data_IF_458249962466
#
_entry.id   IF_458249962466
#
_cell.length_a   1.000
_cell.length_b   1.000
_cell.length_c   1.000
_cell.angle_alpha   90.00
_cell.angle_beta   90.00
_cell.angle_gamma   90.00
#
_symmetry.space_group_name_H-M   'P 1'
#
loop_
_entity.id
_entity.type
_entity.pdbx_description
1 polymer ?
#
# COMPACT_ATOMS: atom_id res chain seq x y z
N UNK A 1 18.40 -3.39 -18.82
CA UNK A 1 17.05 -2.86 -18.57
C UNK A 1 17.08 -3.24 -16.93
N UNK A 2 16.91 -2.76 -15.96
CA UNK A 2 16.40 -3.18 -14.90
C UNK A 2 15.22 -3.94 -14.74
N UNK A 3 14.96 -5.04 -14.15
CA UNK A 3 13.75 -6.18 -14.57
C UNK A 3 12.93 -5.09 -13.13
N UNK A 4 11.84 -5.31 -13.30
CA UNK A 4 10.69 -5.08 -12.67
C UNK A 4 10.24 -6.07 -11.53
N UNK A 5 9.94 -5.24 -10.12
CA UNK A 5 9.76 -6.19 -8.75
C UNK A 5 8.48 -7.05 -9.36
N UNK A 6 7.98 -7.83 -8.73
CA UNK A 6 7.01 -8.39 -8.80
C UNK A 6 6.02 -7.62 -7.94
N UNK A 7 6.61 -6.53 -7.30
CA UNK A 7 5.58 -5.23 -6.37
C UNK A 7 5.18 -4.22 -7.33
N UNK A 8 6.07 -4.20 -8.15
CA UNK A 8 5.84 -2.74 -9.27
C UNK A 8 4.98 -3.49 -10.22
N UNK A 9 5.58 -4.23 -11.06
CA UNK A 9 4.09 -5.45 -11.89
C UNK A 9 2.74 -5.28 -10.69
N UNK A 10 2.48 -5.51 -9.24
CA UNK A 10 1.25 -5.49 -9.11
C UNK A 10 0.23 -4.18 -8.80
N UNK A 11 1.29 -3.32 -8.64
CA UNK A 11 1.06 -1.74 -8.67
C UNK A 11 0.45 -1.40 -9.92
N UNK A 12 1.09 -1.69 -11.06
CA UNK A 12 1.12 -1.44 -12.36
C UNK A 12 -0.81 -1.53 -13.31
N UNK A 13 -0.48 -3.20 -12.49
CA UNK A 13 -2.46 -3.34 -12.34
C UNK A 13 -3.77 -2.77 -11.76
N UNK A 14 -2.91 -2.36 -10.83
CA UNK A 14 -4.23 -1.23 -10.45
C UNK A 14 -4.55 0.00 -11.30
N UNK A 15 -5.76 -0.06 -11.42
CA UNK A 15 -6.13 1.12 -12.81
C UNK A 15 -5.90 2.38 -11.71
N UNK A 16 -5.45 3.57 -12.49
CA UNK A 16 -5.15 5.03 -11.93
C UNK A 16 -6.70 5.33 -11.78
N UNK A 17 -7.66 5.04 -11.79
CA UNK A 17 -8.87 5.00 -11.52
C UNK A 17 -9.01 5.62 -10.36
N UNK A 18 -8.42 4.27 -9.05
CA UNK A 18 -8.42 4.02 -8.27
C UNK A 18 -6.78 4.68 -7.18
N UNK A 19 -6.91 6.05 -7.42
CA UNK A 19 -5.19 6.58 -6.91
C UNK A 19 -4.77 6.95 -5.30
N UNK A 20 -6.17 6.55 -4.64
CA UNK A 20 -6.03 6.20 -2.88
C UNK A 20 -5.31 4.64 -3.29
N UNK A 21 -6.44 3.67 -3.56
CA UNK A 21 -5.68 2.16 -3.33
C UNK A 21 -4.24 1.79 -3.99
N UNK A 22 -4.36 2.59 -5.06
CA UNK A 22 -3.05 2.40 -5.66
C UNK A 22 -1.37 2.62 -4.80
N UNK A 23 -1.70 4.75 -4.05
CA UNK A 23 -0.78 4.83 -3.28
C UNK A 23 -0.94 3.79 -1.88
N UNK A 24 -2.43 3.18 -1.41
CA UNK A 24 -2.06 2.19 -0.45
C UNK A 24 -1.07 1.21 -0.75
N UNK A 25 -1.22 0.80 -1.67
CA UNK A 25 -0.10 -0.26 -2.24
C UNK A 25 1.03 -0.17 -2.36
N UNK A 26 1.42 1.19 -2.64
CA UNK A 26 2.68 1.80 -2.87
C UNK A 26 3.48 1.92 -1.34
N UNK A 27 2.57 2.03 -0.47
CA UNK A 27 3.05 2.49 0.95
C UNK A 27 3.27 1.18 1.68
N UNK A 28 2.40 -0.17 1.49
CA UNK A 28 2.55 -1.65 1.69
C UNK A 28 3.89 -2.19 1.49
N UNK A 29 4.42 -1.85 0.35
CA UNK A 29 5.10 -2.42 -0.62
C UNK A 29 6.52 -1.56 0.15
N UNK A 30 6.57 0.17 0.46
CA UNK A 30 7.65 0.52 0.86
C UNK A 30 7.84 0.01 2.54
N UNK A 31 6.73 -0.03 3.35
CA UNK A 31 7.02 -0.89 4.35
C UNK A 31 7.56 -2.14 4.51
N UNK A 32 7.63 -3.34 3.31
CA UNK A 32 8.02 -4.26 3.36
C UNK A 32 9.82 -4.28 2.65
N UNK A 33 10.11 -3.27 2.33
CA UNK A 33 11.27 -3.39 1.65
C UNK A 33 11.96 -2.56 2.68
N UNK A 34 11.07 -1.53 3.50
CA UNK A 34 12.35 -0.44 4.75
C UNK A 34 12.15 -1.58 6.03
N UNK A 35 10.87 -2.24 6.42
CA UNK A 35 11.44 -3.16 7.58
C UNK A 35 12.05 -4.79 7.38
N UNK A 36 12.02 -4.83 5.78
CA UNK A 36 12.56 -6.14 5.25
C UNK A 36 12.25 -7.12 5.66
N UNK A 37 10.54 -7.42 5.27
CA UNK A 37 9.65 -7.93 5.93
C UNK A 37 9.76 -9.04 4.37
N UNK A 38 9.84 -10.54 4.78
CA UNK A 38 9.58 -11.27 3.45
C UNK A 38 8.56 -11.23 1.83
N UNK A 39 7.41 -10.26 2.87
CA UNK A 39 6.87 -9.95 1.57
C UNK A 39 5.20 -9.38 2.06
N UNK A 40 4.37 -9.30 1.13
CA UNK A 40 2.98 -8.99 1.63
C UNK A 40 2.53 -9.89 2.51
N UNK A 41 2.67 -11.42 2.33
CA UNK A 41 2.09 -12.15 3.42
C UNK A 41 2.48 -11.84 5.19
N UNK A 42 3.49 -11.43 5.20
CA UNK A 42 4.16 -10.96 6.45
C UNK A 42 3.40 -10.00 6.94
N UNK A 43 3.35 -8.61 5.90
CA UNK A 43 2.81 -7.78 6.24
C UNK A 43 1.79 -7.69 6.54
N UNK A 44 0.53 -8.54 5.80
CA UNK A 44 -0.72 -9.13 6.13
C UNK A 44 -1.02 -9.07 7.79
N UNK A 45 -0.38 -10.33 7.84
CA UNK A 45 -0.25 -11.36 9.20
C UNK A 45 0.51 -10.45 10.61
N UNK A 46 1.28 -9.66 10.41
CA UNK A 46 1.54 -8.76 11.59
C UNK A 46 0.97 -7.55 11.67
N UNK A 47 0.03 -7.24 10.61
CA UNK A 47 -1.09 -6.20 10.54
C UNK A 47 -2.65 -6.69 10.60
N UNK A 48 -2.46 -8.01 11.20
CA UNK A 48 -3.90 -8.59 11.67
C UNK A 48 -4.78 -8.91 10.01
N UNK A 49 -4.64 -8.35 9.22
CA UNK A 49 -5.25 -8.58 7.33
C UNK A 49 -5.27 -9.84 7.61
N UNK A 50 -6.56 -9.71 6.40
CA UNK A 50 -7.08 -10.82 5.75
C UNK A 50 -6.55 -10.27 4.26
N UNK A 51 -5.36 -11.25 4.07
CA UNK A 51 -4.43 -11.73 3.11
C UNK A 51 -5.27 -11.64 1.59
N UNK A 52 -6.24 -12.85 1.73
CA UNK A 52 -6.96 -12.77 0.61
C UNK A 52 -7.95 -11.65 -0.03
N UNK A 53 -8.42 -10.99 0.98
CA UNK A 53 -9.39 -9.84 0.80
C UNK A 53 -8.28 -8.53 0.32
N UNK A 54 -7.10 -8.09 0.61
CA UNK A 54 -6.16 -7.57 -0.01
C UNK A 54 -5.68 -7.68 -1.17
N UNK A 55 -5.38 -8.80 -1.15
CA UNK A 55 -4.89 -9.73 -2.37
C UNK A 55 -6.11 -9.21 -4.00
N UNK A 56 -7.80 -9.20 -3.40
CA UNK A 56 -8.40 -8.87 -4.19
C UNK A 56 -8.71 -8.15 -4.50
N UNK A 57 -8.33 -6.61 -3.57
CA UNK A 57 -8.21 -5.48 -3.74
C UNK A 57 -7.45 -4.76 -4.48
N UNK A 58 -6.26 -5.84 -5.18
CA UNK A 58 -5.17 -4.85 -5.72
C UNK A 58 -5.96 -5.50 -7.46
N UNK A 59 -6.55 -6.85 -6.90
CA UNK A 59 -7.21 -7.17 -9.19
C UNK A 59 -8.50 -6.29 -9.17
N UNK A 60 -9.51 -5.96 -8.31
CA UNK A 60 -10.90 -5.36 -7.74
C UNK A 60 -10.69 -4.46 -7.23
N UNK A 61 -10.00 -2.66 -7.78
CA UNK A 61 -10.16 -1.74 -6.95
C UNK A 61 -10.94 -1.13 -6.73
N UNK A 62 -11.95 -1.03 -7.86
CA UNK A 62 -13.58 -0.39 -7.77
C UNK A 62 -14.42 -1.37 -6.13
N UNK A 63 -13.72 -2.36 -5.50
CA UNK A 63 -14.77 -2.72 -4.30
C UNK A 63 -14.21 -1.63 -3.10
N UNK A 64 -14.82 -1.85 -2.10
CA UNK A 64 -15.18 -0.65 -0.76
C UNK A 64 -13.65 -0.78 -0.33
N UNK A 65 -13.42 0.09 -0.23
CA UNK A 65 -11.83 0.19 0.04
C UNK A 65 -12.02 0.38 1.60
N UNK A 66 -11.36 -0.06 2.63
CA UNK A 66 -11.68 0.05 4.12
C UNK A 66 -10.54 1.34 4.42
N UNK A 67 -11.08 2.29 5.40
CA UNK A 67 -10.35 3.44 5.27
C UNK A 67 -9.26 3.21 6.45
N UNK A 68 -10.09 2.59 7.40
CA UNK A 68 -8.81 2.36 8.64
C UNK A 68 -7.89 1.46 8.26
N UNK A 69 -7.29 1.09 6.85
CA UNK A 69 -6.16 0.69 6.20
C UNK A 69 -5.61 2.03 5.75
N UNK A 70 -6.02 3.41 5.68
CA UNK A 70 -5.00 4.88 5.81
C UNK A 70 -4.59 5.41 7.23
N UNK A 71 -5.59 5.10 7.90
CA UNK A 71 -5.56 5.02 9.53
C UNK A 71 -3.95 4.26 9.68
N UNK A 72 -3.85 2.58 9.88
CA UNK A 72 -2.69 2.09 9.65
C UNK A 72 -1.69 2.12 9.48
N UNK A 73 -1.36 3.26 8.09
CA UNK A 73 -0.59 3.93 7.58
C UNK A 73 0.50 5.01 8.08
N UNK A 74 -0.82 5.87 8.29
CA UNK A 74 -0.34 7.25 9.44
C UNK A 74 -0.46 7.22 10.59
N UNK A 75 -0.60 5.77 11.37
CA UNK A 75 -0.55 5.91 12.73
C UNK A 75 0.65 5.05 13.23
N UNK A 76 0.68 3.64 12.97
CA UNK A 76 2.01 2.70 12.56
C UNK A 76 3.01 2.75 12.07
N UNK A 77 3.14 3.16 10.89
CA UNK A 77 3.97 3.78 9.55
C UNK A 77 4.21 4.88 9.38
N UNK A 78 3.90 5.94 10.31
CA UNK A 78 4.52 7.33 9.91
C UNK A 78 4.57 7.90 8.44
N UNK A 79 3.30 7.20 7.54
CA UNK A 79 3.06 8.01 6.13
C UNK A 79 2.15 9.41 6.42
N UNK A 80 2.60 10.09 5.51
CA UNK A 80 1.70 11.25 5.51
C UNK A 80 0.23 11.37 4.77
N UNK A 81 -1.04 11.36 5.23
CA UNK A 81 -1.92 11.13 5.00
C UNK A 81 -2.24 12.17 3.93
N UNK A 82 -1.82 13.17 3.94
CA UNK A 82 -2.09 14.09 3.04
C UNK A 82 -1.71 13.32 1.86
N UNK A 83 -0.41 12.78 1.44
CA UNK A 83 0.55 12.04 0.57
C UNK A 83 -0.62 11.02 0.07
N UNK A 84 -1.08 10.17 0.98
CA UNK A 84 -1.86 8.85 0.94
C UNK A 84 -3.16 9.40 0.41
N UNK A 85 -3.74 11.07 0.35
CA UNK A 85 -5.10 11.08 -0.51
C UNK A 85 -4.73 11.79 -1.33
N UNK A 86 -3.94 12.60 -2.06
CA UNK A 86 -3.87 13.73 -2.70
C UNK A 86 -2.48 13.27 -4.10
N UNK A 87 -1.47 12.06 -3.34
CA UNK A 87 0.02 11.56 -4.01
C UNK A 87 1.34 13.05 -4.29
N UNK A 88 0.62 14.00 -3.32
CA UNK A 88 1.30 15.51 -3.21
C UNK A 88 1.71 15.27 -1.72
N UNK A 89 3.31 15.91 -1.83
CA UNK A 89 4.26 16.09 -0.51
C UNK A 89 4.63 15.31 -0.51
N UNK A 90 5.04 14.75 0.95
CA UNK A 90 6.44 13.72 1.29
C UNK A 90 5.82 12.80 1.23
N UNK A 91 6.24 11.58 1.65
CA UNK A 91 5.86 10.17 1.42
C UNK A 91 5.23 9.54 2.41
N UNK A 92 6.68 10.03 3.89
CA UNK A 92 6.19 10.01 5.56
C UNK A 92 6.28 11.31 5.70
N UNK A 93 5.24 11.76 6.92
CA UNK A 93 5.76 13.04 7.87
C UNK A 93 7.05 13.02 8.57
N UNK A 94 8.29 14.25 8.08
CA UNK A 94 9.10 14.47 8.26
C UNK A 94 8.97 14.61 9.59
N UNK A 95 9.41 13.84 10.64
CA UNK A 95 9.92 14.77 12.39
C UNK A 95 10.54 16.11 12.32
#
# INVERSE_FOLDING_TARGET
MKTKTKYEENIERISNDFPIVRRFFTAVYHVIATENLRGFHTFCVINNLNTSNMARLTKEPHRQFPLNLLTLMVEKYNFSAHWLVTGKGPLKNND
#
